data_IF_530651186148
#
_entry.id   IF_530651186148
#
_cell.length_a   1.000
_cell.length_b   1.000
_cell.length_c   1.000
_cell.angle_alpha   90.00
_cell.angle_beta   90.00
_cell.angle_gamma   90.00
#
_symmetry.space_group_name_H-M   'P 1'
#
loop_
_entity.id
_entity.type
_entity.pdbx_description
1 polymer ?
#
# COMPACT_ATOMS: atom_id res chain seq x y z
N UNK A 1 12.13 98.29 -2.98
CA UNK A 1 12.80 97.72 -3.12
C UNK A 1 13.06 96.84 -1.76
N UNK A 2 13.65 97.21 -0.42
CA UNK A 2 13.98 96.52 0.95
C UNK A 2 12.45 95.12 1.04
N UNK A 3 11.40 95.80 0.64
CA UNK A 3 10.10 95.00 1.48
C UNK A 3 10.16 93.73 0.35
N UNK A 4 10.65 93.80 -0.80
CA UNK A 4 10.58 92.39 -1.90
C UNK A 4 11.63 91.27 -1.71
N UNK A 5 13.00 92.49 -1.01
CA UNK A 5 14.12 91.37 -0.58
C UNK A 5 13.85 90.37 1.00
N UNK A 6 13.43 90.88 2.11
CA UNK A 6 12.33 90.10 2.99
C UNK A 6 11.62 89.44 2.73
N UNK A 7 10.88 89.09 1.77
CA UNK A 7 9.39 88.47 1.44
C UNK A 7 10.23 87.31 0.47
N UNK A 8 11.59 87.35 -0.08
CA UNK A 8 12.10 86.55 -0.90
C UNK A 8 12.92 85.37 0.19
N UNK A 9 13.69 86.17 1.31
CA UNK A 9 14.51 85.05 2.30
C UNK A 9 13.60 84.26 2.96
N UNK A 10 12.07 84.96 3.05
CA UNK A 10 11.38 84.42 4.22
C UNK A 10 11.04 82.95 3.49
N UNK A 11 10.50 83.26 2.62
CA UNK A 11 10.40 82.16 1.35
C UNK A 11 11.29 80.91 1.13
N UNK A 12 12.77 81.11 1.37
CA UNK A 12 13.60 80.87 1.02
C UNK A 12 14.07 80.15 2.59
N UNK A 13 13.72 80.08 3.64
CA UNK A 13 13.88 79.65 5.05
C UNK A 13 13.13 79.22 5.05
N UNK A 14 11.66 79.02 4.58
CA UNK A 14 10.60 78.26 4.67
C UNK A 14 10.61 76.44 3.91
N UNK A 15 11.34 77.26 2.84
CA UNK A 15 11.64 76.06 1.62
C UNK A 15 12.54 75.03 2.21
N UNK A 16 13.73 75.63 3.24
CA UNK A 16 14.84 74.69 3.72
C UNK A 16 14.41 73.71 4.53
N UNK A 17 13.22 73.57 5.40
CA UNK A 17 12.85 73.10 6.49
C UNK A 17 12.32 72.36 6.06
N UNK A 18 12.02 71.41 4.91
CA UNK A 18 11.22 70.18 4.12
C UNK A 18 12.23 69.47 3.53
N UNK A 19 13.90 69.66 3.91
CA UNK A 19 15.28 68.88 3.85
C UNK A 19 15.68 68.29 5.27
N UNK A 20 14.78 67.73 5.65
CA UNK A 20 14.83 66.60 6.99
C UNK A 20 14.89 65.72 6.29
N UNK A 21 15.70 64.87 5.82
CA UNK A 21 15.97 63.63 5.97
C UNK A 21 15.74 62.60 6.88
N UNK A 22 14.39 62.03 6.73
CA UNK A 22 13.96 60.59 8.16
C UNK A 22 15.25 60.31 8.41
N UNK A 23 15.75 60.46 9.97
CA UNK A 23 17.17 59.70 10.68
C UNK A 23 16.99 58.15 10.50
N UNK A 24 17.52 57.60 10.49
CA UNK A 24 17.60 55.86 9.87
C UNK A 24 17.37 55.49 11.24
N UNK A 25 16.67 54.73 11.68
CA UNK A 25 16.63 53.90 13.06
C UNK A 25 17.61 52.36 12.78
N UNK A 26 18.07 52.46 14.29
CA UNK A 26 18.58 51.25 13.96
C UNK A 26 17.36 49.88 14.74
N UNK A 27 17.55 48.98 13.61
CA UNK A 27 16.58 47.81 13.77
C UNK A 27 17.56 46.50 14.26
N UNK A 28 18.70 46.13 13.87
CA UNK A 28 19.64 45.34 15.02
C UNK A 28 21.66 45.83 14.45
N UNK A 29 22.06 45.49 15.21
CA UNK A 29 23.66 45.87 14.76
C UNK A 29 24.25 44.27 15.36
N UNK A 30 24.84 43.64 14.90
CA UNK A 30 24.93 41.88 14.99
C UNK A 30 26.40 41.86 14.58
N UNK A 31 27.44 40.85 15.62
CA UNK A 31 28.53 40.16 15.24
C UNK A 31 27.67 38.81 15.17
N UNK A 32 27.77 38.15 13.78
CA UNK A 32 27.60 36.79 13.77
C UNK A 32 28.31 35.74 13.18
N UNK A 33 28.35 35.11 13.85
CA UNK A 33 29.22 33.83 13.81
C UNK A 33 29.08 32.81 12.55
N UNK A 34 29.20 32.47 11.50
CA UNK A 34 28.54 31.33 10.74
C UNK A 34 29.24 30.71 10.88
N UNK A 35 28.91 29.25 11.18
CA UNK A 35 29.78 28.38 11.24
C UNK A 35 29.91 27.57 9.82
N UNK A 36 31.20 26.40 10.27
CA UNK A 36 31.62 25.90 9.00
C UNK A 36 30.34 24.87 8.12
N UNK A 37 30.31 24.65 6.93
CA UNK A 37 29.25 24.11 5.89
C UNK A 37 27.79 24.39 7.03
N UNK A 38 27.64 25.64 7.23
CA UNK A 38 26.07 25.93 8.02
C UNK A 38 25.24 27.27 7.36
N UNK A 39 24.37 27.62 7.80
CA UNK A 39 23.70 28.80 7.75
C UNK A 39 23.29 29.45 8.84
N UNK A 40 23.18 30.65 8.81
CA UNK A 40 22.42 31.54 9.81
C UNK A 40 21.15 32.35 9.48
N UNK A 41 20.55 32.71 10.07
CA UNK A 41 19.36 33.10 10.18
C UNK A 41 18.61 33.79 10.59
N UNK A 42 18.09 34.68 10.32
CA UNK A 42 17.52 36.25 10.80
C UNK A 42 16.22 36.46 10.95
N UNK A 43 15.32 37.10 11.60
CA UNK A 43 13.77 37.51 11.23
C UNK A 43 13.54 38.97 11.79
N UNK A 44 13.18 40.28 11.04
CA UNK A 44 12.85 41.31 11.39
C UNK A 44 11.12 41.40 10.34
N UNK A 45 10.68 42.39 11.03
CA UNK A 45 9.28 42.72 10.53
C UNK A 45 10.16 44.32 9.73
N UNK A 46 9.18 44.80 8.37
CA UNK A 46 9.10 46.33 8.37
C UNK A 46 7.77 46.21 8.09
N UNK A 47 7.72 48.11 7.79
CA UNK A 47 6.29 48.38 7.96
C UNK A 47 6.15 49.04 6.42
N UNK A 48 5.03 49.24 5.71
CA UNK A 48 5.03 49.26 4.28
C UNK A 48 5.31 50.63 4.39
N UNK A 49 6.18 51.35 2.97
CA UNK A 49 7.09 52.67 2.68
C UNK A 49 7.82 52.36 3.34
N UNK A 50 8.51 52.29 4.29
CA UNK A 50 9.88 52.04 4.80
C UNK A 50 11.10 51.96 3.53
N UNK A 51 11.84 52.15 4.03
CA UNK A 51 13.41 52.12 3.13
C UNK A 51 14.26 50.80 4.09
N UNK A 52 14.55 50.23 4.05
CA UNK A 52 15.25 48.50 4.92
C UNK A 52 16.27 49.19 3.91
N UNK A 53 17.68 49.35 4.80
CA UNK A 53 18.83 49.59 5.05
C UNK A 53 19.93 48.80 5.66
N UNK A 54 20.84 48.16 5.25
CA UNK A 54 21.79 47.12 5.30
C UNK A 54 23.13 47.21 5.32
N UNK A 55 23.91 47.40 5.53
CA UNK A 55 25.38 46.64 5.86
C UNK A 55 25.68 45.43 6.02
N UNK A 56 26.64 45.38 5.06
CA UNK A 56 27.42 43.84 5.90
C UNK A 56 28.98 44.03 5.67
N UNK A 57 29.82 43.48 6.64
CA UNK A 57 31.17 42.93 6.45
C UNK A 57 31.84 42.09 7.12
N UNK A 58 32.38 41.36 6.25
CA UNK A 58 33.34 40.23 6.56
C UNK A 58 34.22 40.80 7.41
N UNK A 59 34.27 40.45 8.39
CA UNK A 59 35.71 40.49 9.70
C UNK A 59 36.90 39.93 9.65
N UNK A 60 36.38 38.00 9.75
CA UNK A 60 37.63 37.18 9.81
C UNK A 60 37.07 35.94 8.80
N UNK A 61 37.61 35.02 8.47
CA UNK A 61 37.16 34.00 7.72
C UNK A 61 36.99 33.87 6.30
N UNK A 62 36.73 33.27 5.65
CA UNK A 62 36.17 32.68 3.67
C UNK A 62 35.04 34.01 4.01
N UNK A 63 34.38 34.62 2.50
CA UNK A 63 33.34 35.14 1.69
C UNK A 63 32.81 34.16 2.12
N UNK A 64 31.62 35.02 2.27
CA UNK A 64 30.06 34.08 2.05
C UNK A 64 29.75 33.65 1.08
N UNK A 65 29.41 32.52 0.81
CA UNK A 65 28.79 32.66 -0.69
C UNK A 65 27.48 32.73 -1.31
N UNK A 66 26.56 33.25 0.11
CA UNK A 66 25.30 33.63 -0.17
C UNK A 66 24.79 34.30 0.75
N UNK A 67 24.78 35.77 0.29
CA UNK A 67 23.82 36.77 1.31
C UNK A 67 22.48 37.10 0.77
N UNK A 68 21.62 36.50 1.42
CA UNK A 68 19.86 36.32 0.72
C UNK A 68 18.91 37.43 1.63
N UNK A 69 18.21 38.14 1.35
CA UNK A 69 16.81 38.56 2.12
C UNK A 69 15.58 38.21 1.12
N UNK A 70 14.56 37.42 2.12
CA UNK A 70 13.33 37.11 1.61
C UNK A 70 12.62 37.83 1.93
N UNK A 71 11.64 38.43 1.60
CA UNK A 71 10.26 38.69 1.96
C UNK A 71 9.04 37.48 2.35
N UNK A 72 9.04 36.66 4.08
CA UNK A 72 8.16 35.69 3.68
C UNK A 72 6.52 35.86 2.85
N UNK A 73 6.34 34.31 2.37
CA UNK A 73 6.90 33.34 2.87
C UNK A 73 7.84 32.67 1.35
N UNK A 74 8.03 33.62 0.27
CA UNK A 74 9.15 33.15 -0.49
C UNK A 74 9.45 33.72 -1.47
N UNK A 75 9.19 35.26 -1.54
CA UNK A 75 9.94 36.33 -2.41
C UNK A 75 11.33 36.93 -1.85
N UNK A 76 12.27 37.19 -2.86
CA UNK A 76 13.69 36.99 -2.78
C UNK A 76 13.40 38.51 -3.28
N UNK A 77 13.89 39.43 -2.05
CA UNK A 77 14.57 41.02 -2.52
C UNK A 77 15.53 41.25 -2.56
N UNK A 78 16.82 40.64 -2.15
CA UNK A 78 17.98 41.14 -2.59
C UNK A 78 18.56 39.28 -2.52
N UNK A 79 19.78 39.42 -3.30
CA UNK A 79 20.99 38.25 -3.07
C UNK A 79 22.05 38.72 -3.94
N UNK A 80 23.01 37.91 -3.41
CA UNK A 80 24.24 38.33 -3.64
C UNK A 80 25.22 37.05 -3.00
N UNK A 81 26.32 36.82 -4.68
CA UNK A 81 27.27 35.86 -4.07
C UNK A 81 28.76 36.14 -3.61
N UNK A 82 29.46 35.55 -3.33
CA UNK A 82 31.09 35.26 -2.61
C UNK A 82 31.18 36.78 -1.93
N UNK A 83 30.09 37.11 -0.84
CA UNK A 83 30.25 38.46 -0.17
C UNK A 83 31.08 38.94 0.59
N UNK A 84 32.01 39.70 0.22
CA UNK A 84 32.49 40.27 1.56
C UNK A 84 32.35 41.15 2.23
N UNK A 85 31.79 42.39 1.38
CA UNK A 85 30.80 43.99 2.13
C UNK A 85 29.81 44.30 1.13
N UNK A 86 28.97 44.74 1.62
CA UNK A 86 27.73 45.48 0.95
C UNK A 86 27.82 46.76 1.67
N UNK A 87 27.36 47.99 1.53
CA UNK A 87 27.69 49.06 1.72
C UNK A 87 26.39 50.17 1.69
N UNK A 88 25.51 50.13 2.94
CA UNK A 88 24.32 50.33 3.02
C UNK A 88 23.66 50.49 1.81
N UNK A 89 22.93 48.92 1.57
CA UNK A 89 22.05 48.53 0.18
C UNK A 89 20.87 48.95 0.80
N UNK A 90 20.02 49.97 -0.08
CA UNK A 90 18.58 50.21 0.33
C UNK A 90 17.87 49.48 -0.37
N UNK A 91 16.65 49.04 0.26
CA UNK A 91 15.54 47.93 -0.02
C UNK A 91 14.36 48.71 0.34
N UNK A 92 13.51 49.22 -0.72
CA UNK A 92 12.11 49.66 -0.63
C UNK A 92 11.19 48.75 -0.24
N UNK A 93 10.15 49.08 0.90
CA UNK A 93 9.44 47.78 1.31
C UNK A 93 7.80 48.20 0.54
N UNK A 94 7.54 47.30 -0.27
CA UNK A 94 6.22 47.82 -0.64
C UNK A 94 5.36 47.31 0.14
N UNK A 95 5.09 46.25 0.71
CA UNK A 95 4.38 45.71 1.79
C UNK A 95 4.55 45.52 3.18
N UNK A 96 4.16 45.52 4.27
CA UNK A 96 4.31 45.07 5.99
C UNK A 96 4.20 44.00 5.85
N UNK A 97 5.19 43.34 6.57
CA UNK A 97 5.78 41.81 6.27
C UNK A 97 7.45 41.78 7.45
N UNK A 98 7.78 40.13 7.05
CA UNK A 98 8.63 39.49 7.53
C UNK A 98 9.61 39.14 6.65
N UNK A 99 10.86 39.42 6.68
CA UNK A 99 12.06 39.98 5.94
C UNK A 99 12.92 38.57 6.86
N UNK A 100 13.34 37.45 6.26
CA UNK A 100 14.44 36.50 6.59
C UNK A 100 15.49 37.32 5.83
N UNK A 101 16.71 37.30 6.92
CA UNK A 101 18.06 37.33 6.17
C UNK A 101 18.85 35.88 6.30
N UNK A 102 19.70 35.34 5.18
CA UNK A 102 19.96 34.20 5.41
C UNK A 102 21.70 34.38 4.95
N UNK A 103 22.75 33.78 5.82
CA UNK A 103 23.62 33.90 5.76
C UNK A 103 24.56 32.24 5.24
N UNK A 104 24.90 32.45 4.24
CA UNK A 104 25.33 30.71 4.38
C UNK A 104 27.13 30.49 3.96
N UNK A 105 27.09 29.86 4.54
CA UNK A 105 28.95 29.78 4.38
C UNK A 105 28.74 27.91 4.39
N UNK A 106 29.42 27.31 3.40
CA UNK A 106 29.52 26.25 2.67
C UNK A 106 31.32 26.06 2.77
N UNK A 107 31.82 26.58 3.01
CA UNK A 107 33.30 26.57 3.36
C UNK A 107 33.92 25.46 4.72
N UNK A 108 34.69 24.86 4.77
CA UNK A 108 35.08 23.80 6.18
C UNK A 108 35.48 25.06 7.58
N UNK A 109 35.41 25.91 7.24
CA UNK A 109 36.19 27.26 7.97
C UNK A 109 34.82 28.03 8.26
N UNK A 110 35.13 28.78 9.81
CA UNK A 110 33.96 29.83 10.31
C UNK A 110 34.49 31.23 9.69
N UNK A 111 32.95 31.68 9.51
CA UNK A 111 33.01 32.87 9.07
C UNK A 111 32.50 33.85 10.28
N UNK A 112 33.02 35.36 10.44
CA UNK A 112 32.41 36.22 11.38
C UNK A 112 32.20 37.56 10.06
N UNK A 113 31.33 37.55 10.85
CA UNK A 113 30.27 38.91 10.34
C UNK A 113 29.83 40.03 10.83
N UNK A 114 29.94 41.32 10.68
CA UNK A 114 29.39 42.38 10.92
C UNK A 114 27.80 42.66 10.11
N UNK A 115 26.69 42.78 10.41
CA UNK A 115 25.58 43.14 9.88
C UNK A 115 24.66 44.35 11.19
N UNK A 116 24.49 45.51 10.12
CA UNK A 116 24.04 46.37 10.25
C UNK A 116 22.72 46.44 9.77
N UNK A 117 21.67 46.63 10.42
CA UNK A 117 20.46 46.79 9.74
C UNK A 117 19.80 48.08 10.29
N UNK A 118 19.42 48.53 9.20
CA UNK A 118 18.20 49.72 9.97
C UNK A 118 17.11 49.98 9.10
N UNK A 119 16.39 50.70 9.38
CA UNK A 119 14.93 51.45 8.40
C UNK A 119 14.90 53.15 8.63
N UNK A 120 14.81 52.90 7.42
CA UNK A 120 14.35 54.98 7.49
C UNK A 120 12.60 54.81 7.14
N UNK A 121 11.77 55.22 8.09
CA UNK A 121 10.39 55.08 7.85
C UNK A 121 9.94 55.66 6.66
N UNK A 122 8.70 55.76 6.19
CA UNK A 122 7.90 56.78 5.43
C UNK A 122 7.55 57.69 5.76
N UNK A 123 7.44 59.03 5.09
CA UNK A 123 6.89 60.61 5.88
C UNK A 123 5.95 60.43 6.30
N UNK A 124 5.03 59.16 5.88
CA UNK A 124 3.83 58.94 6.99
C UNK A 124 3.80 57.75 7.73
N UNK A 125 5.04 57.23 7.80
CA UNK A 125 5.31 55.59 8.81
C UNK A 125 5.28 56.20 10.49
N UNK A 126 5.05 54.68 11.10
CA UNK A 126 5.39 55.09 12.26
C UNK A 126 7.27 54.64 12.65
N UNK A 127 7.48 55.44 13.36
CA UNK A 127 8.94 55.40 14.00
C UNK A 127 9.24 54.58 15.21
N UNK A 128 7.70 53.92 15.95
CA UNK A 128 7.64 53.17 16.98
C UNK A 128 7.45 51.55 16.64
N UNK A 129 7.31 51.23 15.05
CA UNK A 129 6.94 50.26 14.93
C UNK A 129 7.61 49.29 14.97
N UNK A 130 6.99 47.70 15.89
CA UNK A 130 7.97 46.72 16.17
C UNK A 130 8.14 45.90 14.96
N UNK A 131 9.70 45.68 14.94
CA UNK A 131 10.23 45.24 14.59
C UNK A 131 10.52 43.37 14.77
N UNK A 132 9.72 43.52 15.87
CA UNK A 132 10.36 41.96 16.46
C UNK A 132 9.56 40.74 15.49
N UNK A 133 9.68 39.79 15.49
CA UNK A 133 9.26 38.70 14.69
C UNK A 133 8.77 37.55 15.98
N UNK A 134 7.44 36.82 16.18
CA UNK A 134 6.78 35.79 16.68
C UNK A 134 6.42 35.00 15.96
N UNK A 135 6.78 33.89 16.68
CA UNK A 135 6.32 32.38 16.29
C UNK A 135 5.02 32.13 16.90
N UNK A 136 3.74 31.20 15.80
CA UNK A 136 2.97 30.63 17.04
C UNK A 136 2.90 29.13 15.70
N UNK A 137 2.53 27.81 16.61
CA UNK A 137 2.07 26.76 15.88
C UNK A 137 0.67 27.13 15.58
N UNK A 138 0.63 26.49 14.09
CA UNK A 138 -1.12 26.39 13.44
C UNK A 138 -0.87 24.67 12.89
N UNK A 139 -2.45 24.34 12.74
CA UNK A 139 -2.65 23.07 12.72
C UNK A 139 -3.10 23.10 11.12
N UNK A 140 -2.19 22.16 10.62
CA UNK A 140 -2.47 21.96 8.98
C UNK A 140 -3.59 20.60 8.93
N UNK A 141 -4.63 20.26 8.49
CA UNK A 141 -5.44 19.23 8.54
C UNK A 141 -5.29 18.75 6.94
N UNK A 142 -5.10 17.66 6.69
CA UNK A 142 -4.91 16.87 5.31
C UNK A 142 -5.76 15.78 5.41
N UNK A 143 -6.77 15.30 4.47
CA UNK A 143 -7.50 14.51 4.71
C UNK A 143 -6.65 13.48 3.62
N UNK A 144 -6.22 12.22 4.08
CA UNK A 144 -5.46 10.76 3.61
C UNK A 144 -6.48 10.00 3.24
N UNK A 145 -6.59 9.76 1.55
CA UNK A 145 -7.76 8.29 1.17
C UNK A 145 -6.87 7.34 1.83
N UNK A 146 -7.48 6.16 2.13
CA UNK A 146 -7.08 5.06 2.29
C UNK A 146 -8.64 3.97 1.81
N UNK A 147 -7.87 3.00 1.37
CA UNK A 147 -8.88 1.53 0.58
C UNK A 147 -8.86 0.07 1.38
N UNK A 148 -9.79 -0.20 2.45
CA UNK A 148 -9.62 -1.01 2.95
C UNK A 148 -10.59 -2.07 2.45
N UNK A 149 -9.98 -3.45 2.24
CA UNK A 149 -10.77 -4.62 2.12
C UNK A 149 -11.22 -5.43 3.22
N UNK A 150 -12.68 -4.98 3.04
CA UNK A 150 -13.37 -6.18 3.71
C UNK A 150 -14.79 -7.21 3.36
N UNK A 151 -14.60 -8.44 3.58
CA UNK A 151 -15.02 -9.37 3.22
C UNK A 151 -16.64 -9.15 3.65
N UNK A 152 -17.44 -9.20 2.45
CA UNK A 152 -19.16 -9.01 2.45
C UNK A 152 -19.79 -10.13 2.41
N UNK A 153 -19.04 -11.33 2.18
CA UNK A 153 -20.29 -12.76 1.62
C UNK A 153 -19.03 -13.56 1.47
N UNK A 154 -19.61 -15.06 2.43
CA UNK A 154 -18.67 -16.20 2.24
C UNK A 154 -19.88 -17.16 1.31
N UNK A 155 -19.36 -17.54 0.30
CA UNK A 155 -20.75 -18.76 -0.44
C UNK A 155 -19.35 -20.12 -0.15
N UNK A 156 -20.55 -20.68 -0.08
CA UNK A 156 -20.17 -22.25 -0.33
C UNK A 156 -21.10 -22.77 -0.57
N UNK A 157 -20.14 -23.65 -1.78
CA UNK A 157 -20.85 -24.73 -3.02
C UNK A 157 -20.18 -26.17 -2.89
N UNK A 158 -21.04 -26.82 -3.34
CA UNK A 158 -20.79 -28.19 -3.39
C UNK A 158 -20.81 -28.43 -5.08
N UNK A 159 -19.50 -28.73 -5.66
CA UNK A 159 -19.66 -28.80 -6.76
C UNK A 159 -18.88 -30.56 -7.61
N UNK A 160 -19.47 -31.34 -8.26
CA UNK A 160 -19.31 -32.41 -8.93
C UNK A 160 -17.99 -32.15 -9.82
N UNK A 161 -17.19 -32.87 -9.61
CA UNK A 161 -16.45 -32.92 -10.70
C UNK A 161 -16.46 -33.75 -11.49
N UNK A 162 -16.42 -35.12 -11.15
CA UNK A 162 -16.91 -35.89 -11.96
C UNK A 162 -18.08 -37.00 -11.47
N UNK A 163 -18.94 -37.61 -12.26
CA UNK A 163 -19.61 -39.13 -11.54
C UNK A 163 -19.77 -40.38 -13.34
N UNK A 164 -18.93 -40.66 -13.65
CA UNK A 164 -18.49 -42.18 -14.31
C UNK A 164 -18.42 -42.88 -14.01
N UNK A 165 -18.38 -44.12 -15.03
CA UNK A 165 -18.48 -45.81 -14.88
C UNK A 165 -17.23 -46.17 -15.88
N UNK A 166 -16.15 -46.45 -15.18
CA UNK A 166 -15.18 -46.70 -16.97
C UNK A 166 -14.84 -48.04 -16.70
N UNK A 167 -14.75 -48.75 -17.89
CA UNK A 167 -14.37 -49.95 -17.85
C UNK A 167 -12.82 -50.26 -17.89
N UNK A 168 -12.64 -51.31 -16.84
CA UNK A 168 -10.67 -51.40 -17.07
C UNK A 168 -10.56 -52.92 -17.56
N UNK A 169 -10.03 -52.43 -19.00
CA UNK A 169 -9.63 -54.01 -19.13
C UNK A 169 -9.30 -54.78 -18.66
N UNK A 170 -8.49 -56.46 -19.19
CA UNK A 170 -7.56 -56.97 -18.45
C UNK A 170 -6.29 -56.93 -18.84
N UNK A 171 -5.24 -57.13 -18.23
CA UNK A 171 -3.91 -56.70 -18.89
C UNK A 171 -3.61 -58.31 -20.15
N UNK A 172 -3.63 -57.60 -20.97
CA UNK A 172 -3.18 -58.75 -22.40
C UNK A 172 -1.68 -58.21 -22.61
N UNK A 173 -0.82 -58.99 -22.62
CA UNK A 173 0.35 -58.87 -23.37
C UNK A 173 -0.35 -59.00 -25.10
N UNK A 174 -0.42 -60.13 -25.13
CA UNK A 174 -1.27 -60.43 -26.50
C UNK A 174 -1.97 -59.16 -27.57
N UNK A 175 -2.65 -58.91 -26.50
CA UNK A 175 -3.47 -57.54 -27.12
C UNK A 175 -3.09 -55.86 -26.90
N UNK A 176 -1.82 -55.75 -26.27
CA UNK A 176 -0.80 -54.37 -25.89
C UNK A 176 -1.86 -53.96 -24.45
N UNK A 177 -2.84 -54.36 -23.59
CA UNK A 177 -3.82 -54.04 -22.87
C UNK A 177 -2.89 -53.94 -21.54
N UNK A 178 -2.29 -53.04 -21.23
CA UNK A 178 -2.38 -52.40 -19.74
C UNK A 178 -2.98 -53.26 -18.52
N UNK A 179 -4.28 -53.25 -18.76
CA UNK A 179 -5.17 -53.11 -17.35
C UNK A 179 -4.91 -52.18 -16.63
N UNK A 180 -4.46 -50.87 -17.30
CA UNK A 180 -4.27 -49.41 -16.04
C UNK A 180 -5.54 -49.00 -16.90
N UNK A 181 -6.18 -47.61 -16.25
CA UNK A 181 -6.61 -46.83 -17.43
C UNK A 181 -6.18 -45.39 -16.18
N UNK A 182 -5.95 -44.19 -16.63
CA UNK A 182 -5.84 -43.10 -15.87
C UNK A 182 -7.09 -42.43 -16.54
N UNK A 183 -7.48 -41.37 -15.34
CA UNK A 183 -8.36 -40.73 -15.51
C UNK A 183 -8.23 -39.28 -15.01
N UNK A 184 -8.23 -38.04 -14.61
CA UNK A 184 -8.42 -36.63 -14.37
C UNK A 184 -9.35 -35.99 -14.46
N UNK A 185 -9.24 -34.87 -13.25
CA UNK A 185 -9.67 -33.69 -12.77
C UNK A 185 -9.26 -32.74 -12.38
N UNK A 186 -9.95 -31.78 -12.01
CA UNK A 186 -9.19 -30.55 -11.37
C UNK A 186 -9.89 -29.87 -10.35
N UNK A 187 -9.06 -29.61 -8.90
CA UNK A 187 -9.87 -29.22 -7.99
C UNK A 187 -9.81 -27.59 -8.27
N UNK A 188 -11.04 -26.81 -7.89
CA UNK A 188 -11.24 -25.51 -8.75
C UNK A 188 -10.34 -24.53 -6.70
N UNK A 189 -10.07 -23.12 -7.68
CA UNK A 189 -9.41 -22.75 -6.17
C UNK A 189 -10.58 -22.24 -5.36
N UNK A 190 -10.45 -22.37 -4.12
CA UNK A 190 -10.98 -22.19 -2.60
C UNK A 190 -11.89 -23.29 -2.55
N UNK A 191 -11.58 -24.55 -3.10
CA UNK A 191 -12.06 -26.08 -2.34
C UNK A 191 -11.21 -26.05 -0.90
N UNK A 192 -12.50 -26.34 -0.03
CA UNK A 192 -11.74 -26.85 1.61
C UNK A 192 -11.70 -27.84 1.92
N UNK A 193 -12.37 -28.68 0.74
CA UNK A 193 -12.59 -29.99 1.16
C UNK A 193 -12.97 -30.86 -0.48
N UNK A 194 -12.56 -31.78 -0.15
CA UNK A 194 -13.29 -32.77 -1.37
C UNK A 194 -13.63 -34.54 -0.72
N UNK A 195 -14.39 -35.12 -2.02
CA UNK A 195 -15.08 -36.49 -1.22
C UNK A 195 -14.72 -37.49 -2.53
N UNK A 196 -14.60 -38.69 -2.26
CA UNK A 196 -14.18 -39.69 -2.97
C UNK A 196 -15.45 -40.90 -3.31
N UNK A 197 -15.70 -41.08 -4.49
CA UNK A 197 -16.84 -42.71 -4.27
C UNK A 197 -15.98 -43.48 -5.85
N UNK A 198 -15.59 -44.76 -5.16
CA UNK A 198 -14.48 -45.82 -5.95
C UNK A 198 -15.70 -47.20 -5.97
N UNK A 199 -16.24 -47.83 -7.00
CA UNK A 199 -16.79 -49.03 -6.68
C UNK A 199 -17.03 -49.59 -8.12
N UNK A 200 -17.05 -51.07 -7.28
CA UNK A 200 -16.55 -51.94 -9.03
C UNK A 200 -18.03 -52.79 -8.90
N UNK A 201 -18.47 -53.08 -10.55
CA UNK A 201 -19.21 -53.51 -10.94
C UNK A 201 -20.84 -53.22 -10.72
N UNK A 202 -21.92 -54.01 -10.67
CA UNK A 202 -23.35 -53.77 -10.35
C UNK A 202 -23.49 -53.90 -8.99
N UNK A 203 -22.33 -54.21 -8.18
CA UNK A 203 -22.93 -54.26 -6.55
C UNK A 203 -21.82 -52.86 -5.99
N UNK A 204 -21.06 -52.49 -6.97
CA UNK A 204 -20.76 -50.97 -6.24
C UNK A 204 -21.57 -49.92 -7.04
N UNK A 205 -22.06 -49.96 -8.21
CA UNK A 205 -23.01 -49.19 -8.69
C UNK A 205 -24.21 -48.94 -7.91
N UNK A 206 -24.60 -50.47 -7.33
CA UNK A 206 -25.88 -50.31 -6.33
C UNK A 206 -25.75 -49.21 -5.13
N UNK A 207 -24.29 -50.41 -4.43
CA UNK A 207 -23.67 -49.45 -3.38
C UNK A 207 -23.80 -47.42 -3.57
N UNK A 208 -23.78 -47.35 -4.74
CA UNK A 208 -23.76 -45.70 -4.58
C UNK A 208 -24.64 -45.20 -4.75
N UNK A 209 -25.84 -45.83 -5.53
CA UNK A 209 -27.47 -45.37 -5.55
C UNK A 209 -28.14 -45.60 -4.74
N UNK A 210 -27.90 -46.34 -3.72
CA UNK A 210 -28.29 -46.81 -2.85
C UNK A 210 -28.22 -45.47 -1.41
N UNK A 211 -26.89 -44.93 -1.69
CA UNK A 211 -26.32 -44.10 -0.85
C UNK A 211 -26.71 -42.72 -0.89
N UNK A 212 -26.87 -42.06 -2.47
CA UNK A 212 -27.47 -41.29 -2.61
C UNK A 212 -29.13 -40.94 -2.99
N UNK A 213 -29.48 -42.27 -2.98
CA UNK A 213 -31.46 -41.91 -2.50
C UNK A 213 -31.31 -42.04 -1.39
N UNK A 214 -31.27 -42.79 -0.44
CA UNK A 214 -31.13 -43.37 1.48
C UNK A 214 -30.52 -41.58 1.83
N UNK A 215 -29.46 -40.77 1.31
CA UNK A 215 -28.95 -39.98 1.79
C UNK A 215 -30.51 -39.07 2.68
N UNK A 216 -31.14 -38.75 1.95
CA UNK A 216 -32.52 -37.65 2.84
C UNK A 216 -32.65 -38.95 3.59
N UNK A 217 -33.28 -39.94 3.81
CA UNK A 217 -33.93 -40.48 4.60
C UNK A 217 -32.78 -40.77 6.02
N UNK A 218 -31.84 -40.87 5.92
CA UNK A 218 -30.77 -40.93 7.13
C UNK A 218 -29.92 -39.99 7.45
N UNK A 219 -30.57 -38.53 6.97
CA UNK A 219 -29.39 -38.05 7.56
C UNK A 219 -30.06 -36.19 7.61
N UNK A 220 -30.98 -36.83 8.31
CA UNK A 220 -32.18 -35.36 8.16
C UNK A 220 -31.94 -33.74 9.06
N UNK A 221 -31.05 -34.08 9.90
CA UNK A 221 -29.77 -32.82 10.12
C UNK A 221 -28.78 -32.35 9.53
N UNK A 222 -28.24 -33.44 9.24
CA UNK A 222 -27.17 -32.70 7.84
C UNK A 222 -27.75 -32.24 6.57
N UNK A 223 -28.68 -33.11 5.90
CA UNK A 223 -29.95 -32.59 4.97
C UNK A 223 -30.84 -31.94 5.38
N UNK A 224 -30.96 -30.64 6.26
CA UNK A 224 -31.34 -29.83 6.62
C UNK A 224 -30.72 -28.41 6.51
N UNK A 225 -29.26 -28.85 6.23
CA UNK A 225 -28.36 -27.76 6.18
C UNK A 225 -27.49 -27.28 4.83
N UNK A 226 -27.97 -28.36 4.32
CA UNK A 226 -27.25 -28.84 2.99
C UNK A 226 -28.34 -29.03 1.88
N UNK A 227 -29.46 -28.03 2.08
CA UNK A 227 -30.42 -28.82 0.73
C UNK A 227 -30.33 -28.64 -0.40
N UNK A 228 -30.42 -29.68 -1.07
CA UNK A 228 -29.87 -29.51 -2.68
C UNK A 228 -28.90 -29.94 -2.96
N UNK A 229 -27.86 -30.43 -2.08
CA UNK A 229 -26.81 -31.54 -1.86
C UNK A 229 -26.82 -33.18 -1.02
N UNK A 230 -26.44 -34.11 -2.25
CA UNK A 230 -26.44 -35.50 -2.31
C UNK A 230 -25.45 -35.77 -1.27
N UNK A 231 -25.34 -36.93 -0.54
CA UNK A 231 -24.70 -37.98 -0.05
C UNK A 231 -22.74 -37.48 0.15
N UNK A 232 -22.66 -36.91 -1.40
CA UNK A 232 -21.01 -37.01 -1.46
C UNK A 232 -20.70 -35.51 -1.24
N UNK A 233 -21.67 -34.81 -1.00
CA UNK A 233 -21.56 -33.13 -0.95
C UNK A 233 -21.41 -33.43 1.23
N UNK A 234 -22.20 -34.31 1.18
CA UNK A 234 -22.07 -34.73 2.57
C UNK A 234 -21.02 -34.79 3.40
N UNK A 235 -20.55 -35.99 2.93
CA UNK A 235 -19.15 -36.69 3.11
C UNK A 235 -17.52 -35.75 2.57
N UNK A 236 -17.65 -34.61 1.97
CA UNK A 236 -16.87 -33.92 1.39
C UNK A 236 -16.90 -32.46 2.48
N UNK A 237 -18.02 -32.57 2.57
CA UNK A 237 -18.41 -31.19 4.03
C UNK A 237 -18.15 -31.96 5.45
N UNK A 238 -18.53 -32.86 5.72
CA UNK A 238 -18.55 -33.36 7.21
C UNK A 238 -18.01 -34.52 7.31
N UNK A 239 -17.76 -35.29 6.52
CA UNK A 239 -16.98 -36.72 6.73
C UNK A 239 -17.95 -37.75 6.78
N UNK A 240 -19.34 -37.50 6.86
CA UNK A 240 -20.16 -38.42 7.41
C UNK A 240 -20.35 -39.75 5.72
N UNK A 241 -19.60 -40.55 6.73
CA UNK A 241 -19.69 -41.76 5.40
C UNK A 241 -20.82 -42.64 4.99
N UNK A 242 -21.65 -42.51 4.32
CA UNK A 242 -23.04 -43.58 4.10
C UNK A 242 -22.66 -44.18 3.31
N UNK A 243 -21.77 -44.60 2.63
CA UNK A 243 -21.12 -45.60 1.90
C UNK A 243 -20.66 -46.91 2.92
N UNK A 244 -21.79 -47.99 2.20
CA UNK A 244 -21.60 -49.19 3.21
C UNK A 244 -20.20 -50.42 2.72
N UNK A 245 -19.30 -50.85 2.96
CA UNK A 245 -18.35 -51.49 2.78
C UNK A 245 -19.42 -52.96 1.55
N UNK A 246 -18.70 -53.12 0.97
CA UNK A 246 -19.24 -54.49 0.11
C UNK A 246 -18.09 -55.76 -0.28
N UNK A 247 -18.72 -56.81 0.28
CA UNK A 247 -17.87 -57.88 -0.44
C UNK A 247 -17.98 -58.39 -1.31
N UNK A 248 -17.03 -59.11 -1.63
CA UNK A 248 -17.14 -60.30 -3.41
C UNK A 248 -15.79 -59.88 -3.71
N UNK A 249 -15.89 -60.86 -5.27
CA UNK A 249 -14.27 -61.22 -5.61
C UNK A 249 -13.86 -60.03 -6.38
N UNK A 250 -14.18 -59.13 -7.42
CA UNK A 250 -13.38 -58.16 -8.09
C UNK A 250 -13.20 -56.98 -7.48
N UNK A 251 -12.63 -56.61 -7.17
CA UNK A 251 -11.49 -55.56 -6.91
C UNK A 251 -10.86 -54.66 -7.87
N UNK A 252 -10.71 -53.28 -7.70
CA UNK A 252 -9.70 -52.39 -8.12
C UNK A 252 -8.85 -51.67 -7.59
N UNK A 253 -7.58 -51.85 -8.06
CA UNK A 253 -6.73 -51.08 -7.40
C UNK A 253 -6.44 -50.02 -7.64
N UNK A 254 -6.46 -48.64 -6.82
CA UNK A 254 -6.48 -47.45 -7.67
C UNK A 254 -5.08 -46.84 -6.62
N UNK A 255 -4.98 -45.47 -7.04
CA UNK A 255 -3.65 -44.67 -7.20
C UNK A 255 -4.88 -42.82 -6.94
N UNK A 256 -4.68 -42.25 -6.13
CA UNK A 256 -4.26 -40.60 -6.15
C UNK A 256 -3.10 -40.23 -6.94
N UNK A 257 -2.90 -39.48 -7.42
CA UNK A 257 -1.61 -39.09 -7.92
C UNK A 257 -1.58 -37.40 -8.48
N UNK A 258 -0.82 -36.74 -7.57
CA UNK A 258 -0.74 -34.68 -7.75
C UNK A 258 0.14 -34.66 -8.77
N UNK A 259 0.61 -35.08 -9.86
CA UNK A 259 1.25 -34.71 -10.71
C UNK A 259 1.35 -35.77 -12.23
N UNK A 260 1.92 -35.16 -13.02
CA UNK A 260 1.39 -35.72 -14.48
C UNK A 260 2.60 -36.49 -14.61
N UNK A 261 3.97 -36.16 -14.12
CA UNK A 261 5.24 -37.31 -14.07
C UNK A 261 5.06 -38.36 -13.58
N UNK A 262 4.11 -38.68 -12.48
CA UNK A 262 3.84 -39.74 -11.67
C UNK A 262 3.07 -40.43 -12.45
N UNK A 263 2.15 -39.96 -12.95
CA UNK A 263 0.38 -40.41 -14.15
C UNK A 263 1.18 -41.14 -14.68
N UNK A 264 2.54 -40.47 -15.56
CA UNK A 264 2.94 -41.13 -16.78
C UNK A 264 3.52 -42.44 -16.39
N UNK A 265 3.89 -42.18 -15.24
CA UNK A 265 4.87 -43.99 -15.29
C UNK A 265 3.96 -44.63 -14.52
N UNK A 266 2.81 -44.54 -13.91
CA UNK A 266 1.81 -45.32 -13.25
C UNK A 266 1.47 -45.85 -14.82
N UNK A 267 0.85 -45.28 -15.69
CA UNK A 267 0.54 -45.45 -17.18
C UNK A 267 1.15 -46.59 -17.60
N UNK A 268 2.68 -46.27 -18.03
CA UNK A 268 3.97 -47.32 -18.20
C UNK A 268 3.69 -48.59 -17.16
N UNK A 269 3.76 -48.36 -15.87
CA UNK A 269 3.93 -49.44 -14.77
C UNK A 269 4.93 -50.12 -14.13
N UNK A 270 6.04 -48.41 -14.39
CA UNK A 270 6.87 -48.23 -13.34
C UNK A 270 6.77 -47.96 -11.97
N UNK A 271 7.94 -47.10 -11.25
CA UNK A 271 7.65 -47.00 -9.78
C UNK A 271 6.81 -45.50 -10.01
N UNK A 272 6.15 -45.31 -9.24
CA UNK A 272 5.66 -43.91 -9.00
C UNK A 272 4.98 -43.42 -7.92
N UNK A 273 4.68 -42.57 -7.21
CA UNK A 273 4.13 -42.12 -6.22
C UNK A 273 2.23 -41.22 -6.06
N UNK A 274 1.56 -42.22 -5.32
CA UNK A 274 0.08 -41.62 -5.06
C UNK A 274 0.20 -41.16 -3.53
N UNK A 275 -0.61 -40.17 -3.20
CA UNK A 275 -0.49 -39.28 -1.95
C UNK A 275 -1.81 -40.52 -1.65
N UNK A 276 -2.52 -41.52 -2.42
CA UNK A 276 -3.82 -42.18 -1.26
C UNK A 276 -4.14 -43.14 -2.59
N UNK A 277 -3.91 -44.71 -1.78
CA UNK A 277 -4.08 -45.47 -2.40
C UNK A 277 -5.02 -46.95 -1.92
N UNK A 278 -5.74 -47.58 -2.46
CA UNK A 278 -6.29 -48.88 -2.09
C UNK A 278 -6.03 -50.03 -2.87
N UNK A 279 -7.14 -51.24 -2.46
CA UNK A 279 -7.32 -52.39 -3.27
C UNK A 279 -8.55 -52.57 -2.49
N UNK A 280 -9.55 -52.15 -3.93
CA UNK A 280 -11.02 -52.00 -3.18
C UNK A 280 -12.23 -52.77 -4.44
N UNK A 281 -13.31 -53.05 -3.40
CA UNK A 281 -14.14 -53.72 -4.64
C UNK A 281 -15.36 -52.25 -4.04
N UNK A 282 -15.22 -51.56 -2.94
CA UNK A 282 -15.99 -50.14 -3.07
C UNK A 282 -14.83 -49.49 -1.74
N UNK A 283 -14.57 -47.76 -2.32
CA UNK A 283 -14.16 -47.49 -0.99
C UNK A 283 -14.50 -45.98 -1.17
N UNK A 284 -14.79 -44.75 -0.01
CA UNK A 284 -15.08 -43.44 -0.28
C UNK A 284 -14.65 -43.04 0.81
N UNK A 285 -14.15 -41.85 0.69
CA UNK A 285 -13.70 -40.81 1.98
C UNK A 285 -13.83 -39.38 1.42
N UNK A 286 -13.79 -38.56 2.56
CA UNK A 286 -13.41 -37.22 2.73
C UNK A 286 -11.77 -37.08 2.95
N UNK A 287 -11.41 -35.72 1.69
CA UNK A 287 -9.95 -35.59 1.49
C UNK A 287 -9.92 -33.84 1.96
N UNK A 288 -9.15 -33.79 2.82
CA UNK A 288 -8.52 -32.26 2.99
C UNK A 288 -7.44 -31.74 2.43
N UNK A 289 -6.23 -32.65 1.60
CA UNK A 289 -5.53 -32.47 0.43
C UNK A 289 -5.27 -33.34 -0.56
N UNK A 290 -4.99 -32.87 -1.92
CA UNK A 290 -5.08 -31.77 -2.20
C UNK A 290 -5.86 -30.71 -2.21
N UNK A 291 -5.92 -29.18 -2.32
CA UNK A 291 -7.29 -28.71 -2.24
C UNK A 291 -7.57 -27.46 -3.15
N UNK A 292 -6.30 -27.69 -4.43
CA UNK A 292 -6.58 -27.26 -6.05
C UNK A 292 -5.51 -27.93 -6.58
N UNK A 293 -5.20 -27.88 -8.00
CA UNK A 293 -4.80 -28.15 -8.74
C UNK A 293 -5.52 -29.40 -9.59
N UNK A 294 -4.33 -30.00 -10.72
CA UNK A 294 -4.99 -30.79 -10.72
C UNK A 294 -4.28 -32.78 -10.69
N UNK A 295 -5.65 -33.41 -10.67
CA UNK A 295 -5.32 -34.98 -9.92
C UNK A 295 -5.72 -36.00 -10.93
N UNK A 296 -4.55 -36.54 -10.55
CA UNK A 296 -4.85 -38.21 -11.47
C UNK A 296 -5.48 -39.37 -10.30
N UNK A 297 -6.55 -40.02 -11.42
CA UNK A 297 -6.79 -41.24 -10.36
C UNK A 297 -6.62 -42.32 -11.68
N UNK A 298 -5.55 -43.41 -11.10
CA UNK A 298 -4.92 -44.34 -11.65
C UNK A 298 -5.88 -45.69 -11.05
N UNK A 299 -5.95 -46.30 -11.96
CA UNK A 299 -7.02 -47.42 -11.71
C UNK A 299 -6.44 -49.32 -12.95
N UNK A 300 -6.02 -49.92 -11.76
CA UNK A 300 -5.84 -51.44 -12.00
C UNK A 300 -6.50 -52.16 -12.07
N UNK A 301 -6.86 -52.79 -13.05
CA UNK A 301 -7.64 -54.02 -13.07
C UNK A 301 -6.54 -55.01 -12.81
N UNK A 302 -7.08 -56.34 -12.02
CA UNK A 302 -5.53 -57.42 -11.43
C UNK A 302 -6.73 -58.69 -11.70
N UNK A 303 -7.81 -58.45 -12.04
CA UNK A 303 -8.64 -59.66 -12.57
C UNK A 303 -8.00 -60.42 -13.77
N UNK A 304 -7.64 -61.92 -13.90
CA UNK A 304 -6.92 -62.48 -15.41
C UNK A 304 -8.15 -62.69 -16.09
N UNK A 305 -9.20 -62.55 -16.20
CA UNK A 305 -10.40 -63.54 -17.20
C UNK A 305 -10.96 -61.42 -17.72
N UNK A 306 -11.62 -61.28 -16.84
CA UNK A 306 -12.63 -60.86 -17.17
C UNK A 306 -12.60 -58.67 -16.99
N UNK A 307 -12.84 -57.86 -18.11
CA UNK A 307 -12.74 -56.55 -17.44
C UNK A 307 -13.67 -56.30 -16.78
N UNK A 308 -13.68 -55.14 -15.51
CA UNK A 308 -14.64 -54.44 -14.62
C UNK A 308 -14.56 -53.24 -14.52
N UNK A 309 -16.38 -52.89 -14.05
CA UNK A 309 -16.62 -51.35 -14.46
C UNK A 309 -16.64 -50.90 -13.35
N UNK A 310 -16.01 -49.99 -13.20
CA UNK A 310 -15.72 -48.87 -12.00
C UNK A 310 -16.36 -47.50 -12.13
N UNK A 311 -17.07 -47.69 -11.01
CA UNK A 311 -18.20 -45.98 -10.96
C UNK A 311 -16.88 -45.46 -9.95
N UNK A 312 -16.47 -44.11 -10.55
CA UNK A 312 -16.03 -42.63 -10.11
C UNK A 312 -16.96 -41.94 -9.95
N UNK A 313 -16.90 -41.18 -8.39
CA UNK A 313 -17.84 -39.65 -8.63
C UNK A 313 -16.46 -39.20 -7.88
N UNK A 314 -16.34 -38.14 -7.84
CA UNK A 314 -15.72 -36.62 -6.92
C UNK A 314 -16.63 -35.96 -6.76
N UNK A 315 -16.50 -35.03 -5.72
CA UNK A 315 -16.98 -33.60 -5.43
C UNK A 315 -16.17 -33.02 -4.52
N UNK A 316 -16.48 -31.86 -4.91
CA UNK A 316 -15.51 -30.50 -3.50
C UNK A 316 -16.64 -29.36 -3.36
N UNK A 317 -15.69 -29.20 -1.95
CA UNK A 317 -16.53 -28.13 -1.32
C UNK A 317 -16.08 -27.03 -2.03
N UNK A 318 -16.13 -25.95 -2.60
CA UNK A 318 -15.70 -24.77 -3.11
C UNK A 318 -16.28 -23.54 -2.19
N UNK A 319 -14.77 -22.78 -1.37
CA UNK A 319 -15.66 -21.46 -0.77
C UNK A 319 -15.32 -20.29 -1.74
N UNK A 320 -16.03 -19.28 -1.88
CA UNK A 320 -16.00 -17.70 -2.73
C UNK A 320 -16.43 -16.69 -1.77
N UNK A 321 -15.10 -16.16 -1.77
CA UNK A 321 -15.31 -14.68 -1.28
C UNK A 321 -15.66 -13.36 -1.93
N UNK A 322 -17.14 -12.59 -1.40
CA UNK A 322 -16.91 -11.67 -1.71
C UNK A 322 -16.25 -10.65 -1.14
N UNK A 323 -15.68 -9.87 -1.63
CA UNK A 323 -15.14 -8.80 -0.88
C UNK A 323 -15.28 -7.16 -1.30
N UNK A 324 -15.68 -5.85 -0.76
CA UNK A 324 -15.57 -5.20 -0.75
C UNK A 324 -14.50 -4.05 -0.79
N UNK A 325 -14.54 -3.15 -1.38
CA UNK A 325 -13.18 -2.08 -1.13
C UNK A 325 -14.08 -0.45 -0.72
N UNK A 326 -13.64 -0.59 0.58
CA UNK A 326 -14.32 0.40 1.53
C UNK A 326 -13.59 1.89 1.08
N UNK A 327 -13.25 2.97 0.76
CA UNK A 327 -12.89 4.26 0.55
C UNK A 327 -13.10 5.08 2.10
N UNK A 328 -12.03 4.99 2.81
CA UNK A 328 -12.38 6.03 4.23
C UNK A 328 -11.33 7.04 3.73
N UNK A 329 -11.84 8.00 4.27
CA UNK A 329 -10.32 9.22 4.68
C UNK A 329 -10.41 9.49 6.10
N UNK A 330 -8.82 9.41 6.17
CA UNK A 330 -8.58 9.78 7.83
C UNK A 330 -7.66 10.89 7.85
N UNK A 331 -8.00 11.78 8.72
CA UNK A 331 -7.48 13.42 8.85
C UNK A 331 -6.22 12.97 9.13
N UNK A 332 -5.13 13.81 8.48
CA UNK A 332 -3.63 13.97 9.35
C UNK A 332 -3.98 15.27 10.16
N UNK A 333 -3.29 15.39 10.87
CA UNK A 333 -3.17 17.14 11.59
C UNK A 333 -1.13 17.22 11.72
N UNK A 334 -1.21 17.67 11.01
CA UNK A 334 0.69 18.44 10.96
C UNK A 334 0.94 19.50 11.34
N UNK A 335 1.22 19.75 12.30
CA UNK A 335 1.61 21.07 13.67
C UNK A 335 2.70 21.58 12.15
N UNK A 336 2.70 23.22 11.89
CA UNK A 336 3.57 24.10 11.61
C UNK A 336 3.97 25.26 12.33
N UNK A 337 5.42 25.79 12.41
CA UNK A 337 5.55 27.15 12.75
C UNK A 337 4.60 28.34 11.71
N UNK A 338 4.16 29.41 12.26
CA UNK A 338 4.17 30.74 11.30
C UNK A 338 4.80 31.83 12.17
N UNK A 339 5.51 32.20 11.69
CA UNK A 339 6.04 33.60 12.01
C UNK A 339 4.75 34.75 11.50
N UNK A 340 4.97 35.64 12.54
CA UNK A 340 3.49 36.61 12.77
C UNK A 340 4.60 37.94 13.36
N UNK A 341 3.93 39.07 13.21
CA UNK A 341 4.35 40.28 13.68
C UNK A 341 3.12 40.78 14.89
N UNK A 342 2.94 41.27 15.80
CA UNK A 342 2.27 42.03 16.87
C UNK A 342 2.75 43.42 16.15
N UNK A 343 1.37 43.71 15.65
CA UNK A 343 1.40 45.61 14.96
C UNK A 343 0.01 45.79 15.40
#
# INVERSE_FOLDING_TARGET
MKKILILLSVVCCSLSALAFGLEPIDVAENTVKVSAQSEEVFYYGFEAGDDLVFTFNKVSGPALEELQIIELPSSTKFMDYKVKKIKAKTLHISRTGIYRFRLTNPANAVSICKIKIQRIPSVMGRQDFNTSVYWRTVQDTTYVPSAEKTLIRKDTVAQTLMERTTKIPVKSYIYGTSGRELIDFSLPKGTVSWSYYIGVGTKGQKAFSTAKSGFLNSAAAVASTISGYGSMAALALYGVNTFTAIQGEDNVKFWFIGDESNANTFRLGKAFRGFKQGDVLNDAAQMKRPLDGKIYLGLQNDNLLQPINVTVSVTAIVVTEQNAVRNNKFMKITPREEAYLKN
#
